data_IF_800793360463
#
_entry.id   IF_800793360463
#
_cell.length_a   1.000
_cell.length_b   1.000
_cell.length_c   1.000
_cell.angle_alpha   90.00
_cell.angle_beta   90.00
_cell.angle_gamma   90.00
#
_symmetry.space_group_name_H-M   'P 1'
#
loop_
_entity.id
_entity.type
_entity.pdbx_description
1 polymer ?
#
# COMPACT_ATOMS: atom_id res chain seq x y z
N UNK A 1 -51.94 6.79 51.68
CA UNK A 1 -51.59 8.18 50.65
C UNK A 1 -50.02 7.39 50.73
N UNK A 2 -49.86 6.59 49.53
CA UNK A 2 -48.60 6.47 48.77
C UNK A 2 -48.39 7.33 47.57
N UNK A 3 -46.98 7.96 47.79
CA UNK A 3 -46.16 8.16 47.28
C UNK A 3 -44.65 7.53 46.81
N UNK A 4 -44.92 6.57 45.81
CA UNK A 4 -44.19 6.19 45.03
C UNK A 4 -43.86 6.78 43.48
N UNK A 5 -42.74 8.09 43.90
CA UNK A 5 -42.09 8.85 42.92
C UNK A 5 -41.31 7.62 42.11
N UNK A 6 -41.67 7.12 40.78
CA UNK A 6 -40.92 6.54 39.79
C UNK A 6 -39.65 7.67 39.60
N UNK A 7 -38.61 7.09 39.63
CA UNK A 7 -37.28 8.09 39.13
C UNK A 7 -37.34 7.78 37.72
N UNK A 8 -37.65 8.58 36.97
CA UNK A 8 -37.21 7.88 35.37
C UNK A 8 -35.60 8.18 35.00
N UNK A 9 -35.12 7.10 34.86
CA UNK A 9 -33.63 7.36 34.52
C UNK A 9 -33.92 7.71 33.03
N UNK A 10 -33.35 8.77 32.70
CA UNK A 10 -32.69 9.12 31.06
C UNK A 10 -31.85 8.53 30.92
N UNK A 11 -31.66 7.04 30.05
CA UNK A 11 -30.55 6.77 29.37
C UNK A 11 -29.92 7.46 28.61
N UNK A 12 -29.74 8.66 28.92
CA UNK A 12 -28.83 8.92 27.81
C UNK A 12 -27.47 8.05 26.49
N UNK A 13 -28.17 8.19 25.59
CA UNK A 13 -27.72 7.12 24.54
C UNK A 13 -26.47 8.20 23.99
N UNK A 14 -25.14 7.41 25.14
CA UNK A 14 -23.95 8.13 24.83
C UNK A 14 -23.18 7.22 23.88
N UNK A 15 -23.35 7.79 22.81
CA UNK A 15 -22.52 7.10 21.71
C UNK A 15 -20.69 6.51 22.39
N UNK A 16 -20.92 5.26 21.75
CA UNK A 16 -19.84 4.41 22.51
C UNK A 16 -18.42 5.37 22.35
N UNK A 17 -18.03 5.88 23.33
CA UNK A 17 -17.00 6.64 23.14
C UNK A 17 -15.26 5.79 23.12
N UNK A 18 -15.45 6.37 21.92
CA UNK A 18 -14.11 5.65 20.68
C UNK A 18 -12.83 5.19 21.46
N UNK A 19 -12.86 3.64 22.15
CA UNK A 19 -11.57 3.33 23.01
C UNK A 19 -10.47 4.07 22.17
N UNK A 20 -9.58 4.46 22.67
CA UNK A 20 -8.43 5.31 22.26
C UNK A 20 -7.60 3.61 23.26
N UNK A 21 -6.76 3.44 21.91
CA UNK A 21 -5.56 2.07 21.80
C UNK A 21 -4.62 2.85 22.08
N UNK A 22 -3.74 1.51 22.16
CA UNK A 22 -2.16 1.96 22.93
C UNK A 22 -1.76 1.02 21.43
N UNK A 23 -1.29 1.23 19.75
CA UNK A 23 -0.53 0.56 19.24
C UNK A 23 0.85 0.93 18.70
N UNK A 24 1.50 -0.46 19.06
CA UNK A 24 2.38 -0.68 18.20
C UNK A 24 2.64 -1.06 16.76
N UNK A 25 3.07 0.01 15.99
CA UNK A 25 2.99 -0.15 14.56
C UNK A 25 4.64 -0.61 14.47
N UNK A 26 4.79 -2.25 14.18
CA UNK A 26 6.37 -2.58 13.60
C UNK A 26 6.36 -3.00 12.49
N UNK A 27 7.73 -1.75 11.61
CA UNK A 27 7.64 -1.82 10.24
C UNK A 27 9.54 -1.18 10.10
N UNK A 28 10.29 -2.58 8.86
CA UNK A 28 11.40 -2.11 8.37
C UNK A 28 11.23 -0.88 7.43
N UNK A 29 10.12 -0.10 6.91
CA UNK A 29 10.42 1.19 5.48
C UNK A 29 9.29 1.99 6.48
N UNK A 30 9.52 3.16 6.45
CA UNK A 30 8.69 4.51 6.23
C UNK A 30 9.61 5.76 6.01
N UNK A 31 8.98 6.72 5.89
CA UNK A 31 9.43 8.00 5.33
C UNK A 31 10.73 8.21 6.18
N UNK A 32 11.71 8.54 5.49
CA UNK A 32 11.59 9.33 4.18
C UNK A 32 12.16 8.21 2.87
N UNK A 33 11.89 6.91 3.25
CA UNK A 33 11.98 5.98 2.32
C UNK A 33 10.88 6.51 1.47
N UNK A 34 11.55 5.91 -0.18
CA UNK A 34 10.22 6.21 -1.02
C UNK A 34 10.19 5.09 -1.49
N UNK A 35 9.04 4.20 -0.80
CA UNK A 35 8.12 3.25 -1.58
C UNK A 35 6.73 3.57 -1.02
N UNK A 36 6.28 2.38 -1.87
CA UNK A 36 4.39 2.30 -1.67
C UNK A 36 4.52 1.86 -0.15
N UNK A 37 4.91 0.84 0.46
CA UNK A 37 4.29 0.23 1.55
C UNK A 37 4.84 1.50 2.52
N UNK A 38 6.12 2.00 2.78
CA UNK A 38 6.35 3.92 3.80
C UNK A 38 5.12 4.47 3.47
N UNK A 39 4.46 5.09 1.86
CA UNK A 39 3.35 5.87 2.16
C UNK A 39 2.35 5.51 2.68
N UNK A 40 1.76 3.82 2.47
CA UNK A 40 0.85 3.76 2.73
C UNK A 40 1.07 3.53 4.19
N UNK A 41 1.85 3.08 5.13
CA UNK A 41 2.35 3.24 6.70
C UNK A 41 2.14 4.55 7.16
N UNK A 42 2.85 5.50 6.82
CA UNK A 42 2.75 6.31 7.12
C UNK A 42 1.05 7.32 7.40
N UNK A 43 0.49 6.99 5.79
CA UNK A 43 -1.05 7.28 6.31
C UNK A 43 -1.75 6.85 7.28
N UNK A 44 -1.73 5.39 7.38
CA UNK A 44 -2.42 4.47 8.39
C UNK A 44 -1.52 5.04 9.74
N UNK A 45 -0.84 5.55 10.32
CA UNK A 45 -0.41 5.86 11.00
C UNK A 45 -0.75 7.41 11.32
N UNK A 46 -0.41 8.23 10.62
CA UNK A 46 -0.91 9.33 10.97
C UNK A 46 -2.56 9.64 11.16
N UNK A 47 -3.67 8.65 10.33
CA UNK A 47 -5.40 8.10 10.74
C UNK A 47 -5.52 7.99 11.77
N UNK A 48 -4.78 6.92 12.43
CA UNK A 48 -4.69 6.46 13.56
C UNK A 48 -4.60 7.41 14.86
N UNK A 49 -3.69 8.04 14.84
CA UNK A 49 -2.93 9.38 15.30
C UNK A 49 -4.44 10.26 15.26
N UNK A 50 -5.02 10.81 14.02
CA UNK A 50 -6.37 11.73 14.15
C UNK A 50 -6.81 11.46 14.83
N UNK A 51 -7.87 9.73 14.72
CA UNK A 51 -8.90 9.46 15.59
C UNK A 51 -8.07 9.05 16.99
N UNK A 52 -7.47 9.46 17.65
CA UNK A 52 -6.53 9.41 18.96
C UNK A 52 -6.43 8.56 19.14
N UNK A 53 -5.37 7.56 18.70
CA UNK A 53 -5.12 6.38 19.24
C UNK A 53 -3.47 7.05 20.01
N UNK A 54 -2.71 6.20 20.81
CA UNK A 54 -1.75 6.22 20.82
C UNK A 54 -0.41 5.39 20.15
N UNK A 55 0.42 5.30 19.62
CA UNK A 55 1.05 4.98 18.75
C UNK A 55 2.83 4.93 19.09
N UNK A 56 2.89 3.99 19.02
CA UNK A 56 4.33 3.37 19.20
C UNK A 56 4.55 2.99 17.77
N UNK A 57 5.47 3.86 16.97
CA UNK A 57 6.32 3.02 15.58
C UNK A 57 7.97 2.72 16.08
N UNK A 58 7.90 1.31 15.71
CA UNK A 58 9.05 0.81 15.88
C UNK A 58 9.74 0.82 14.69
N UNK A 59 10.61 1.19 14.27
CA UNK A 59 11.35 1.05 12.79
C UNK A 59 13.11 1.00 13.05
N UNK A 60 13.68 0.63 11.99
CA UNK A 60 15.30 1.06 11.74
C UNK A 60 15.56 2.42 12.07
N UNK A 61 16.72 2.43 12.60
CA UNK A 61 17.26 4.11 12.61
C UNK A 61 17.88 4.60 11.10
N UNK A 62 17.53 5.08 10.32
CA UNK A 62 17.80 5.78 9.02
C UNK A 62 19.49 6.57 9.60
N UNK A 63 19.48 6.83 10.17
CA UNK A 63 21.26 7.95 10.37
C UNK A 63 21.36 7.59 12.08
N UNK A 64 22.89 7.71 11.86
CA UNK A 64 23.49 7.18 13.27
C UNK A 64 23.48 8.36 14.58
N UNK A 65 22.72 9.65 13.72
CA UNK A 65 22.40 10.76 14.67
C UNK A 65 21.12 11.53 15.06
N UNK A 66 20.46 10.57 13.94
CA UNK A 66 18.69 10.27 13.77
C UNK A 66 17.87 10.35 15.64
N UNK A 67 17.55 11.36 15.86
CA UNK A 67 16.59 11.28 17.07
C UNK A 67 15.32 10.75 16.95
N UNK A 68 14.58 10.16 17.71
CA UNK A 68 13.10 9.74 17.71
C UNK A 68 12.48 10.84 18.22
N UNK A 69 10.99 10.78 17.41
CA UNK A 69 10.27 11.81 17.58
C UNK A 69 9.31 11.35 18.54
N UNK A 70 8.90 11.93 19.39
CA UNK A 70 8.37 12.15 20.36
C UNK A 70 7.02 12.78 21.32
N UNK A 71 5.73 12.61 20.79
CA UNK A 71 4.60 13.71 21.84
C UNK A 71 3.65 12.68 22.73
N UNK A 72 2.76 13.47 22.93
CA UNK A 72 1.59 13.45 23.70
C UNK A 72 0.98 11.81 23.75
N UNK A 73 0.91 11.51 22.29
CA UNK A 73 -0.04 10.22 22.10
C UNK A 73 1.35 9.12 20.54
N UNK A 74 2.25 10.12 20.34
CA UNK A 74 3.54 8.84 19.08
C UNK A 74 4.88 8.93 19.77
N UNK A 75 5.22 7.79 20.06
CA UNK A 75 6.61 7.58 20.54
C UNK A 75 7.39 6.56 18.96
N UNK A 76 8.34 6.97 18.83
CA UNK A 76 9.17 6.22 18.28
C UNK A 76 10.16 5.55 18.53
N UNK A 77 10.86 4.41 18.35
CA UNK A 77 11.29 3.68 18.73
C UNK A 77 12.21 2.89 18.00
N UNK A 78 13.65 3.66 18.00
CA UNK A 78 14.28 3.77 16.76
C UNK A 78 15.61 2.67 17.04
N UNK A 79 15.47 1.65 16.25
CA UNK A 79 16.40 0.39 16.62
C UNK A 79 17.61 0.50 15.33
N UNK A 80 18.34 -0.63 15.35
CA UNK A 80 19.66 -0.64 14.71
C UNK A 80 19.18 -1.46 13.48
N UNK A 81 19.51 -0.45 12.57
CA UNK A 81 19.43 -1.27 11.37
C UNK A 81 20.62 -1.24 10.18
N UNK A 82 20.76 -2.48 9.33
CA UNK A 82 21.48 -2.47 8.48
C UNK A 82 21.12 -2.09 6.47
N UNK A 83 22.12 -1.55 6.09
CA UNK A 83 21.85 -1.11 4.38
C UNK A 83 21.37 -2.20 3.64
N UNK A 84 20.63 -2.36 2.79
CA UNK A 84 19.89 -3.45 1.97
C UNK A 84 20.84 -3.39 1.16
N UNK A 85 21.92 -4.59 0.68
CA UNK A 85 23.00 -4.58 -0.59
C UNK A 85 21.98 -4.39 -1.44
N UNK A 86 22.79 -3.66 -3.02
CA UNK A 86 21.73 -2.81 -3.75
C UNK A 86 20.54 -1.96 -3.89
N UNK A 87 20.80 -1.78 -2.61
CA UNK A 87 19.46 -0.65 -1.98
C UNK A 87 20.30 -0.10 -0.94
N UNK A 88 20.83 0.59 -1.17
CA UNK A 88 21.92 1.16 0.50
C UNK A 88 21.02 2.53 0.71
N UNK A 89 19.98 2.77 0.71
CA UNK A 89 18.34 3.88 0.82
C UNK A 89 17.40 3.01 1.83
N UNK A 90 17.49 1.80 1.22
CA UNK A 90 16.51 0.68 2.37
C UNK A 90 17.24 0.17 3.66
N UNK A 91 16.91 0.27 4.20
CA UNK A 91 17.08 -0.28 5.85
C UNK A 91 16.32 -1.43 6.03
N UNK A 92 16.98 -2.82 7.12
CA UNK A 92 16.90 -3.83 7.55
C UNK A 92 17.22 -3.74 8.54
N UNK A 93 16.01 -3.68 9.32
CA UNK A 93 16.28 -3.85 10.94
C UNK A 93 17.48 -5.21 11.66
N UNK A 94 17.48 -4.87 12.45
CA UNK A 94 18.22 -5.95 12.78
C UNK A 94 17.42 -6.68 14.03
N UNK A 95 17.78 -8.23 14.39
CA UNK A 95 16.88 -8.76 15.71
C UNK A 95 16.88 -7.83 16.69
N UNK A 96 15.90 -7.64 17.28
CA UNK A 96 15.45 -7.22 18.48
C UNK A 96 14.95 -7.27 19.72
N UNK A 97 14.33 -8.79 19.65
CA UNK A 97 13.97 -8.98 20.43
C UNK A 97 14.24 -8.84 21.85
N UNK A 98 15.00 -8.52 22.66
CA UNK A 98 15.39 -8.38 23.94
C UNK A 98 15.04 -6.85 24.14
N UNK A 99 15.19 -5.67 23.36
CA UNK A 99 14.75 -4.36 23.45
C UNK A 99 13.83 -4.27 23.13
N UNK A 100 12.89 -4.91 22.47
CA UNK A 100 11.48 -4.83 22.26
C UNK A 100 10.75 -5.81 23.81
N UNK A 101 11.12 -6.96 24.33
CA UNK A 101 10.63 -7.46 25.75
C UNK A 101 10.69 -6.21 26.53
N UNK A 102 12.05 -5.57 26.62
CA UNK A 102 12.23 -4.45 27.99
C UNK A 102 11.33 -3.12 27.45
N UNK A 103 11.32 -2.53 26.33
CA UNK A 103 10.55 -1.63 26.17
C UNK A 103 8.75 -1.94 26.31
N UNK A 104 8.46 -3.43 25.49
CA UNK A 104 6.76 -3.50 25.81
C UNK A 104 6.22 -4.03 27.50
N UNK A 105 7.19 -4.37 28.29
CA UNK A 105 7.11 -4.79 29.87
C UNK A 105 6.69 -3.47 30.76
N UNK A 106 7.59 -2.74 30.08
CA UNK A 106 7.13 -0.74 31.05
C UNK A 106 6.07 -0.07 29.91
N UNK A 107 6.04 -0.19 28.62
CA UNK A 107 5.11 0.59 27.45
C UNK A 107 4.59 -0.38 26.81
N UNK A 108 3.29 -0.90 27.20
CA UNK A 108 2.64 -2.49 27.25
C UNK A 108 1.59 -1.56 26.06
N UNK A 109 1.58 -2.12 24.78
CA UNK A 109 0.41 -1.89 23.97
C UNK A 109 -0.70 -2.68 24.03
N UNK A 110 -1.85 -2.34 23.43
CA UNK A 110 -2.72 -3.41 23.55
C UNK A 110 -2.87 -3.97 22.07
N UNK A 111 -2.08 -3.76 21.26
CA UNK A 111 -1.90 -4.69 19.95
C UNK A 111 -0.77 -4.09 19.37
N UNK A 112 0.02 -5.52 18.81
CA UNK A 112 0.89 -5.17 18.30
C UNK A 112 0.55 -5.34 16.51
N UNK A 113 1.02 -4.14 15.35
CA UNK A 113 0.59 -4.58 14.09
C UNK A 113 1.92 -4.61 13.32
N UNK A 114 2.49 -6.02 12.96
CA UNK A 114 3.55 -5.92 12.06
C UNK A 114 3.48 -5.69 10.43
N UNK A 115 3.86 -4.86 10.12
CA UNK A 115 3.53 -4.11 8.65
C UNK A 115 4.66 -5.45 7.94
N UNK A 116 5.69 -5.23 8.25
CA UNK A 116 6.78 -6.15 7.79
C UNK A 116 7.63 -7.57 8.28
N UNK A 117 8.06 -8.48 7.16
CA UNK A 117 8.43 -9.83 7.50
C UNK A 117 9.83 -9.85 8.05
N UNK A 118 10.33 -9.01 7.66
CA UNK A 118 11.94 -9.18 7.96
C UNK A 118 12.54 -9.39 9.29
N UNK A 119 13.62 -9.38 9.62
CA UNK A 119 14.39 -9.79 11.38
C UNK A 119 13.84 -8.79 12.33
N UNK A 120 13.19 -7.68 11.77
CA UNK A 120 12.77 -6.51 13.21
C UNK A 120 11.36 -7.46 13.08
N UNK A 121 10.98 -7.43 12.23
CA UNK A 121 9.04 -7.94 12.10
C UNK A 121 9.10 -9.28 13.31
N UNK A 122 10.13 -10.33 12.51
CA UNK A 122 10.06 -11.40 13.53
C UNK A 122 10.34 -11.15 15.11
N UNK A 123 11.28 -10.43 15.42
CA UNK A 123 11.71 -10.23 16.96
C UNK A 123 10.66 -9.47 17.50
N UNK A 124 9.88 -8.98 16.71
CA UNK A 124 8.52 -8.33 17.13
C UNK A 124 7.49 -9.40 17.40
N UNK A 125 7.53 -10.04 16.35
CA UNK A 125 6.37 -11.18 16.52
C UNK A 125 7.11 -12.42 17.99
N UNK A 126 8.08 -12.46 17.83
CA UNK A 126 8.07 -13.52 19.24
C UNK A 126 8.41 -12.61 20.55
N UNK A 127 8.54 -11.13 20.87
CA UNK A 127 8.70 -10.49 22.23
C UNK A 127 7.24 -10.22 22.13
N UNK A 128 6.22 -10.37 21.40
CA UNK A 128 4.71 -10.20 21.64
C UNK A 128 4.36 -11.11 21.97
N UNK A 129 4.51 -12.68 21.16
CA UNK A 129 4.14 -14.07 21.61
C UNK A 129 4.49 -14.14 23.16
N UNK A 130 5.45 -13.39 23.66
CA UNK A 130 5.69 -14.01 24.84
C UNK A 130 5.59 -13.55 25.86
N UNK A 131 5.17 -11.82 25.34
CA UNK A 131 4.61 -10.94 26.69
C UNK A 131 3.08 -11.03 26.43
N UNK A 132 2.62 -12.17 25.13
CA UNK A 132 1.23 -12.66 25.64
C UNK A 132 0.37 -11.18 25.08
N UNK A 133 0.95 -10.29 24.04
CA UNK A 133 0.24 -9.75 23.24
C UNK A 133 -0.55 -10.00 21.96
N UNK A 134 -1.82 -9.39 21.68
CA UNK A 134 -2.52 -9.43 20.36
C UNK A 134 -1.73 -9.30 19.39
N UNK A 135 -1.39 -9.93 18.45
CA UNK A 135 -0.56 -9.59 17.43
C UNK A 135 -1.45 -9.34 16.02
N UNK A 136 -1.23 -8.43 14.92
CA UNK A 136 -1.67 -8.58 13.81
C UNK A 136 -0.69 -7.98 12.70
N UNK A 137 -0.74 -8.78 11.45
CA UNK A 137 0.13 -8.39 10.27
C UNK A 137 -0.55 -7.65 9.12
N UNK A 138 0.38 -7.22 8.14
CA UNK A 138 -0.03 -6.95 6.86
C UNK A 138 0.85 -7.86 6.03
N UNK A 139 0.49 -8.15 5.25
CA UNK A 139 0.85 -8.90 3.36
C UNK A 139 1.14 -7.41 2.93
N UNK A 140 2.24 -7.01 2.77
CA UNK A 140 2.83 -6.00 1.93
C UNK A 140 3.48 -6.05 0.71
N UNK A 141 4.58 -7.03 0.53
CA UNK A 141 5.59 -7.39 0.02
C UNK A 141 5.22 -9.03 -1.14
N UNK A 142 4.76 -8.61 -2.49
CA UNK A 142 4.89 -10.00 -2.86
C UNK A 142 7.12 -10.68 -3.48
N UNK A 143 7.03 -10.55 -2.41
CA UNK A 143 8.91 -11.53 -2.44
C UNK A 143 8.85 -13.09 -3.37
N UNK A 144 7.48 -13.58 -3.57
CA UNK A 144 7.67 -14.55 -4.03
C UNK A 144 7.46 -14.58 -5.28
N UNK A 145 6.55 -13.24 -6.21
CA UNK A 145 6.96 -13.31 -7.26
C UNK A 145 7.91 -12.03 -7.67
N UNK A 146 8.92 -11.57 -6.79
CA UNK A 146 10.09 -10.77 -6.92
C UNK A 146 11.46 -11.75 -7.49
N UNK A 147 11.26 -13.14 -6.80
CA UNK A 147 12.17 -14.00 -6.82
C UNK A 147 12.35 -15.04 -8.20
N UNK A 148 10.69 -14.98 -9.06
CA UNK A 148 10.95 -15.16 -10.41
C UNK A 148 11.35 -14.79 -11.33
N UNK A 149 11.77 -13.25 -11.02
CA UNK A 149 12.38 -12.14 -12.23
C UNK A 149 13.55 -11.76 -11.67
N UNK A 150 14.48 -12.20 -10.82
CA UNK A 150 15.59 -12.12 -10.44
C UNK A 150 16.64 -13.47 -10.65
N UNK A 151 15.93 -14.64 -11.25
CA UNK A 151 16.27 -15.69 -11.11
C UNK A 151 16.58 -16.09 -10.54
N UNK A 152 15.74 -16.08 -9.14
CA UNK A 152 16.24 -17.23 -7.90
C UNK A 152 14.43 -17.78 -7.65
N UNK A 153 14.33 -18.46 -8.65
CA UNK A 153 13.18 -19.04 -8.53
C UNK A 153 13.27 -20.36 -7.51
N UNK A 154 14.28 -20.70 -7.31
CA UNK A 154 14.36 -21.65 -6.33
C UNK A 154 14.06 -21.14 -4.99
N UNK A 155 14.43 -20.25 -4.44
CA UNK A 155 13.77 -19.53 -3.25
C UNK A 155 12.60 -19.49 -3.17
N UNK A 156 11.78 -19.40 -4.28
CA UNK A 156 10.12 -19.33 -4.24
C UNK A 156 9.56 -20.17 -2.63
N UNK A 157 10.10 -21.50 -2.63
CA UNK A 157 9.36 -22.46 -1.78
C UNK A 157 9.78 -22.00 -0.38
N UNK A 158 11.04 -21.85 -0.03
CA UNK A 158 11.36 -21.12 1.38
C UNK A 158 10.69 -19.93 1.40
N UNK A 159 10.32 -19.19 1.02
CA UNK A 159 10.26 -17.61 1.15
C UNK A 159 8.58 -18.19 1.35
N UNK A 160 8.16 -18.76 0.65
CA UNK A 160 6.82 -18.80 0.91
C UNK A 160 6.30 -19.54 2.08
N UNK A 161 7.46 -20.71 2.60
CA UNK A 161 6.91 -21.20 3.44
C UNK A 161 7.31 -20.30 5.08
N UNK A 162 8.48 -19.56 4.69
CA UNK A 162 8.62 -18.33 5.96
C UNK A 162 7.83 -17.88 6.10
N UNK A 163 7.43 -16.85 5.22
CA UNK A 163 6.26 -16.30 4.96
C UNK A 163 4.73 -16.68 5.65
N UNK A 164 4.41 -18.00 5.31
CA UNK A 164 3.30 -18.33 6.27
C UNK A 164 3.59 -19.22 7.22
N UNK A 165 4.32 -19.32 7.90
CA UNK A 165 4.90 -19.55 9.35
C UNK A 165 4.95 -17.94 9.96
N UNK A 166 5.22 -17.28 9.59
CA UNK A 166 4.99 -15.14 10.10
C UNK A 166 3.65 -15.15 10.23
N UNK A 167 2.75 -15.18 9.22
CA UNK A 167 1.63 -14.73 8.97
C UNK A 167 0.67 -15.59 10.08
N UNK A 168 0.38 -17.09 10.11
CA UNK A 168 -0.22 -17.91 10.19
C UNK A 168 0.06 -18.20 12.29
N UNK A 169 1.48 -16.92 12.45
CA UNK A 169 1.17 -16.83 14.21
C UNK A 169 0.25 -15.64 14.55
N UNK A 170 0.10 -14.88 13.35
CA UNK A 170 -0.56 -13.80 14.37
C UNK A 170 -2.53 -13.97 14.07
N UNK A 171 -2.98 -13.18 14.99
CA UNK A 171 -4.43 -13.50 14.94
C UNK A 171 -5.10 -13.12 13.98
N UNK A 172 -5.15 -11.98 12.74
CA UNK A 172 -5.09 -11.71 11.75
C UNK A 172 -4.07 -11.63 10.76
N UNK A 173 -3.87 -11.81 9.12
CA UNK A 173 -3.33 -10.75 8.16
C UNK A 173 -3.98 -9.86 7.41
N UNK A 174 -3.72 -8.85 7.05
CA UNK A 174 -4.72 -8.10 6.41
C UNK A 174 -3.86 -8.52 5.39
N UNK A 175 -4.71 -8.01 4.12
CA UNK A 175 -4.48 -8.54 2.48
C UNK A 175 -5.06 -7.06 1.65
N UNK A 176 -4.25 -6.62 0.85
CA UNK A 176 -5.14 -5.45 0.24
C UNK A 176 -5.96 -5.65 -1.25
N UNK A 177 -5.84 -7.01 -1.38
CA UNK A 177 -7.19 -7.82 -2.22
C UNK A 177 -8.02 -8.50 -2.10
N UNK A 178 -9.00 -9.02 -2.81
CA UNK A 178 -9.62 -10.50 -2.25
C UNK A 178 -9.27 -11.15 -3.22
N UNK A 179 -8.28 -10.92 -4.62
CA UNK A 179 -8.02 -12.58 -5.20
C UNK A 179 -6.60 -12.44 -4.94
N UNK A 180 -5.73 -11.33 -4.03
CA UNK A 180 -4.53 -11.57 -3.15
C UNK A 180 -4.73 -13.07 -1.85
N UNK A 181 -5.96 -12.35 -0.92
CA UNK A 181 -6.78 -13.00 -0.01
C UNK A 181 -6.69 -14.29 -0.99
N UNK A 182 -7.15 -14.74 -1.69
CA UNK A 182 -7.88 -16.35 -2.81
C UNK A 182 -6.20 -17.26 -2.57
N UNK A 183 -5.96 -16.10 -3.71
CA UNK A 183 -4.28 -16.90 -4.10
C UNK A 183 -3.49 -17.89 -2.37
N UNK A 184 -3.36 -16.67 -1.37
CA UNK A 184 -2.92 -16.84 -0.18
C UNK A 184 -3.19 -17.99 0.62
N UNK A 185 -4.99 -17.88 0.68
CA UNK A 185 -5.62 -19.19 1.00
C UNK A 185 -5.30 -20.75 0.79
N UNK A 186 -5.25 -20.50 -0.98
CA UNK A 186 -4.91 -21.46 -1.58
C UNK A 186 -3.09 -22.42 -1.29
N UNK A 187 -2.69 -21.40 -0.86
CA UNK A 187 -1.26 -21.78 -0.21
C UNK A 187 -1.28 -22.14 1.26
N UNK A 188 -2.47 -22.01 1.71
CA UNK A 188 -2.07 -22.79 3.53
C UNK A 188 -2.20 -21.32 4.40
N UNK A 189 -2.34 -19.86 3.89
CA UNK A 189 -2.25 -18.72 5.03
C UNK A 189 -3.47 -19.18 5.72
N UNK A 190 -3.74 -18.75 6.79
CA UNK A 190 -5.18 -18.39 7.54
C UNK A 190 -5.41 -17.52 8.00
N UNK A 191 -6.81 -16.84 8.65
CA UNK A 191 -7.13 -15.87 8.89
C UNK A 191 -6.99 -14.61 8.32
N UNK A 192 -7.03 -14.22 6.78
CA UNK A 192 -6.83 -13.58 6.19
C UNK A 192 -8.21 -12.42 5.94
N UNK A 193 -7.70 -11.49 6.15
CA UNK A 193 -8.81 -10.00 6.09
C UNK A 193 -8.60 -9.33 4.76
N UNK A 194 -9.67 -9.16 3.93
CA UNK A 194 -9.39 -7.75 2.90
C UNK A 194 -9.37 -6.75 4.17
N UNK A 195 -8.28 -5.96 3.61
CA UNK A 195 -7.94 -4.31 3.76
C UNK A 195 -7.39 -3.36 2.90
N UNK A 196 -8.49 -3.10 1.71
CA UNK A 196 -7.90 -2.01 0.57
C UNK A 196 -6.72 -1.01 1.13
N UNK A 197 -6.69 -0.13 0.05
CA UNK A 197 -5.69 0.95 0.17
C UNK A 197 -6.56 2.14 -0.41
N UNK A 198 -6.68 3.50 0.84
CA UNK A 198 -7.16 4.80 0.34
C UNK A 198 -5.76 5.34 -0.79
N UNK A 199 -6.33 6.57 -1.69
CA UNK A 199 -5.65 7.63 -2.25
C UNK A 199 -6.00 8.81 -1.23
N UNK A 200 -4.91 9.58 -1.58
CA UNK A 200 -5.23 11.05 -1.49
C UNK A 200 -5.18 11.74 -2.49
N UNK A 201 -7.15 12.14 -2.17
CA UNK A 201 -7.79 12.80 -3.28
C UNK A 201 -7.09 14.46 -3.42
N UNK A 202 -6.39 15.02 -2.19
CA UNK A 202 -6.00 16.27 -1.92
C UNK A 202 -4.71 16.61 -2.88
N UNK A 203 -3.80 15.91 -2.77
CA UNK A 203 -2.72 15.46 -3.35
C UNK A 203 -2.83 15.38 -4.79
N UNK A 204 -3.52 13.98 -5.26
CA UNK A 204 -3.88 13.31 -6.68
C UNK A 204 -5.38 14.63 -6.96
N UNK A 205 -5.14 15.16 -7.52
CA UNK A 205 -5.79 16.09 -8.54
C UNK A 205 -6.03 16.32 -9.40
N UNK A 206 -7.07 16.58 -10.19
CA UNK A 206 -7.21 17.27 -11.84
C UNK A 206 -6.55 18.70 -11.56
N UNK A 207 -6.58 19.42 -10.76
CA UNK A 207 -6.90 20.62 -10.48
C UNK A 207 -5.75 21.40 -10.32
N UNK A 208 -4.38 20.22 -10.33
CA UNK A 208 -3.05 20.33 -10.20
C UNK A 208 -2.59 20.42 -11.87
N UNK A 209 -3.09 19.87 -12.56
CA UNK A 209 -2.67 20.03 -14.21
C UNK A 209 -2.02 21.49 -14.56
N UNK A 210 -0.78 21.24 -14.77
CA UNK A 210 0.01 22.43 -15.46
C UNK A 210 0.32 22.67 -16.86
N UNK A 211 0.21 23.86 -17.16
CA UNK A 211 0.62 23.99 -18.57
C UNK A 211 1.76 24.33 -19.02
N UNK A 212 2.36 25.03 -17.54
CA UNK A 212 4.12 24.50 -18.11
C UNK A 212 5.06 23.08 -17.84
N UNK A 213 4.24 22.86 -17.01
CA UNK A 213 4.84 21.10 -17.38
C UNK A 213 4.53 20.60 -18.73
N UNK A 214 3.58 20.47 -19.37
CA UNK A 214 3.07 20.03 -20.62
C UNK A 214 4.03 21.19 -21.77
N UNK A 215 4.32 22.41 -20.97
CA UNK A 215 5.04 23.17 -22.18
C UNK A 215 6.55 22.31 -22.19
N UNK A 216 6.78 22.00 -21.23
CA UNK A 216 8.80 21.48 -20.47
C UNK A 216 8.38 19.99 -21.48
N UNK A 217 7.27 19.23 -21.73
CA UNK A 217 7.25 17.99 -22.73
C UNK A 217 7.14 18.32 -24.08
N UNK A 218 7.07 19.39 -24.14
CA UNK A 218 7.10 19.64 -25.88
C UNK A 218 5.42 19.20 -26.30
N UNK A 219 4.54 19.49 -25.28
CA UNK A 219 3.11 18.62 -26.31
C UNK A 219 2.19 20.04 -25.91
N UNK A 220 0.73 20.05 -26.60
CA UNK A 220 0.29 21.24 -26.49
C UNK A 220 -0.97 21.11 -25.84
N UNK A 221 -1.90 21.76 -25.35
CA UNK A 221 -3.20 21.98 -25.00
C UNK A 221 -4.24 20.45 -24.99
N UNK A 222 -4.00 20.49 -26.09
CA UNK A 222 -4.88 18.79 -27.07
C UNK A 222 -4.20 17.97 -27.62
N UNK A 223 -2.66 17.65 -26.87
CA UNK A 223 -1.67 16.64 -27.15
C UNK A 223 -1.77 15.36 -26.02
N UNK A 224 -2.16 14.66 -26.43
CA UNK A 224 -2.33 13.68 -25.50
C UNK A 224 -1.45 12.96 -25.00
N UNK A 225 -1.19 12.93 -23.85
CA UNK A 225 0.10 12.78 -22.64
C UNK A 225 0.03 11.22 -22.12
N UNK A 226 0.55 10.25 -22.13
CA UNK A 226 0.37 8.90 -21.66
C UNK A 226 1.69 9.08 -20.79
N UNK A 227 1.42 8.43 -19.05
CA UNK A 227 2.40 8.71 -18.00
C UNK A 227 1.72 7.08 -17.72
N UNK A 228 3.16 6.99 -17.04
CA UNK A 228 3.55 5.79 -16.36
C UNK A 228 4.49 6.16 -15.07
N UNK A 229 3.98 5.95 -14.09
CA UNK A 229 4.90 6.16 -12.61
C UNK A 229 5.52 4.89 -12.14
N UNK A 230 6.36 4.73 -11.56
CA UNK A 230 7.38 3.34 -10.74
C UNK A 230 8.59 3.24 -10.84
N UNK A 231 9.10 2.21 -10.36
CA UNK A 231 10.39 2.19 -10.27
C UNK A 231 10.57 1.43 -11.69
N UNK A 232 11.88 1.74 -12.24
CA UNK A 232 12.12 1.27 -13.72
C UNK A 232 12.83 0.13 -13.90
N UNK A 233 11.74 -0.79 -13.54
CA UNK A 233 12.54 -2.52 -13.73
C UNK A 233 11.63 -3.48 -14.15
N UNK A 234 12.90 -4.45 -14.49
CA UNK A 234 12.26 -5.85 -14.90
C UNK A 234 11.06 -6.08 -14.92
N UNK A 235 10.08 -6.09 -13.30
CA UNK A 235 9.25 -6.33 -12.63
C UNK A 235 7.84 -5.50 -13.39
N UNK A 236 8.08 -4.40 -13.96
CA UNK A 236 7.27 -3.41 -14.54
C UNK A 236 7.22 -3.73 -15.78
N UNK A 237 7.62 -4.96 -16.65
CA UNK A 237 7.41 -4.58 -17.63
C UNK A 237 7.36 -3.75 -18.80
N UNK A 238 8.31 -3.16 -18.43
CA UNK A 238 8.32 -1.76 -19.24
C UNK A 238 8.67 -1.93 -21.19
N UNK A 239 9.53 -2.81 -21.51
CA UNK A 239 9.06 -3.38 -22.37
C UNK A 239 7.67 -3.15 -23.21
N UNK A 240 6.45 -3.93 -22.79
CA UNK A 240 5.56 -3.74 -23.29
C UNK A 240 4.66 -2.37 -23.19
N UNK A 241 5.33 -1.66 -22.18
CA UNK A 241 4.77 -0.34 -22.05
C UNK A 241 5.37 0.46 -23.38
N UNK A 242 6.10 0.27 -24.06
CA UNK A 242 7.02 0.68 -25.35
C UNK A 242 6.56 0.77 -26.30
N UNK A 243 6.54 -0.65 -26.29
CA UNK A 243 5.83 -1.18 -27.50
C UNK A 243 3.89 -0.97 -27.62
N UNK A 244 3.49 -0.91 -26.92
CA UNK A 244 2.20 0.05 -26.57
C UNK A 244 2.35 1.85 -26.98
N UNK A 245 3.00 2.78 -26.56
CA UNK A 245 2.99 4.02 -26.84
C UNK A 245 3.74 4.02 -28.05
N UNK A 246 4.27 2.83 -28.91
CA UNK A 246 5.12 3.08 -30.43
C UNK A 246 3.57 2.39 -31.51
N UNK A 247 2.63 1.97 -31.23
CA UNK A 247 1.78 1.51 -31.44
C UNK A 247 0.83 2.91 -31.31
N UNK A 248 1.01 3.02 -30.23
CA UNK A 248 -0.23 4.72 -30.37
C UNK A 248 0.73 5.82 -31.33
N UNK A 249 1.86 5.90 -31.45
CA UNK A 249 2.46 7.10 -32.12
C UNK A 249 2.20 6.74 -33.28
N UNK A 250 2.03 5.36 -34.49
CA UNK A 250 1.40 5.27 -35.29
C UNK A 250 0.18 5.68 -35.53
N UNK A 251 -0.78 5.73 -34.82
CA UNK A 251 -1.92 6.35 -34.84
C UNK A 251 -2.20 7.84 -34.60
N UNK A 252 -1.62 8.77 -34.10
CA UNK A 252 -1.18 9.71 -33.49
C UNK A 252 0.47 10.12 -33.16
N UNK A 253 1.03 10.39 -34.18
CA UNK A 253 2.48 10.96 -33.83
C UNK A 253 2.73 12.24 -32.70
N UNK A 254 1.48 12.96 -32.25
CA UNK A 254 1.47 13.82 -31.46
C UNK A 254 1.65 13.37 -29.74
N UNK A 255 1.35 12.04 -29.95
CA UNK A 255 1.30 11.32 -28.34
C UNK A 255 2.57 11.45 -27.73
N UNK A 256 2.57 11.57 -26.71
CA UNK A 256 4.09 12.04 -26.17
C UNK A 256 3.96 10.38 -24.69
N UNK A 257 4.94 9.86 -24.19
CA UNK A 257 5.30 9.86 -23.41
C UNK A 257 6.30 10.00 -22.20
N UNK A 258 5.36 10.10 -20.85
CA UNK A 258 6.26 10.26 -19.86
C UNK A 258 6.43 9.55 -18.27
N UNK A 259 7.53 9.21 -18.37
CA UNK A 259 7.81 8.27 -16.93
C UNK A 259 8.83 9.24 -16.07
N UNK A 260 7.56 8.62 -15.11
CA UNK A 260 7.95 9.70 -13.58
C UNK A 260 8.65 8.36 -12.29
N UNK A 261 9.79 8.16 -12.38
CA UNK A 261 10.11 7.45 -11.56
C UNK A 261 12.27 7.24 -11.75
N UNK A 262 12.61 6.45 -11.15
CA UNK A 262 13.92 5.79 -11.72
C UNK A 262 14.36 4.37 -11.49
N UNK A 263 14.92 3.69 -11.88
CA UNK A 263 15.68 2.21 -11.66
C UNK A 263 16.66 1.92 -12.82
N UNK A 264 16.98 0.97 -12.53
CA UNK A 264 18.19 -0.13 -13.30
C UNK A 264 17.98 0.04 -14.89
N UNK A 265 16.91 -0.43 -15.52
CA UNK A 265 16.28 -0.32 -16.69
C UNK A 265 16.31 1.36 -17.39
N UNK A 266 16.24 2.31 -16.88
CA UNK A 266 16.72 3.61 -17.59
C UNK A 266 16.91 3.94 -18.57
N UNK A 267 18.34 3.44 -18.39
CA UNK A 267 19.36 3.87 -19.67
C UNK A 267 18.79 3.25 -20.59
N UNK A 268 18.48 1.82 -20.63
CA UNK A 268 18.05 0.48 -21.81
C UNK A 268 16.60 1.18 -22.34
N UNK A 269 15.88 2.43 -21.46
CA UNK A 269 14.48 2.70 -22.23
C UNK A 269 14.88 3.97 -23.01
N UNK A 270 16.08 4.63 -22.38
CA UNK A 270 16.11 5.97 -22.84
C UNK A 270 16.61 5.67 -24.36
N UNK A 271 17.38 4.67 -24.47
CA UNK A 271 17.98 4.40 -26.21
C UNK A 271 17.16 3.87 -26.71
N UNK A 272 15.49 2.79 -26.56
CA UNK A 272 15.38 2.00 -27.28
C UNK A 272 13.63 3.35 -27.35
N UNK A 273 13.48 4.22 -26.79
CA UNK A 273 12.49 5.04 -26.58
C UNK A 273 12.79 6.36 -26.54
N UNK A 274 13.61 7.44 -27.53
CA UNK A 274 14.29 8.48 -27.29
C UNK A 274 13.84 9.97 -27.33
N UNK A 275 12.09 9.21 -27.55
CA UNK A 275 11.17 10.43 -27.58
C UNK A 275 10.52 11.06 -26.64
N UNK A 276 10.17 9.68 -25.67
CA UNK A 276 9.56 9.32 -24.56
C UNK A 276 10.42 10.44 -23.09
N UNK A 277 9.95 11.50 -22.32
CA UNK A 277 10.31 12.04 -21.23
C UNK A 277 10.68 11.97 -19.71
N UNK A 278 11.49 11.17 -19.64
CA UNK A 278 12.18 10.86 -18.26
C UNK A 278 11.94 11.67 -16.94
N UNK A 279 11.32 11.79 -16.24
CA UNK A 279 10.89 13.27 -14.99
C UNK A 279 12.05 13.26 -14.27
N UNK A 280 12.37 11.39 -14.30
CA UNK A 280 13.21 10.80 -12.93
C UNK A 280 12.34 10.41 -11.63
N UNK A 281 12.70 10.63 -10.31
CA UNK A 281 11.49 10.41 -9.12
C UNK A 281 11.26 11.68 -8.69
N UNK A 282 9.72 11.85 -8.53
CA UNK A 282 9.05 12.95 -8.62
C UNK A 282 8.08 12.97 -6.69
N UNK A 283 7.97 13.41 -6.28
CA UNK A 283 7.64 13.12 -5.11
C UNK A 283 6.04 14.83 -4.46
N UNK A 284 6.01 14.32 -2.87
CA UNK A 284 4.02 15.33 -2.88
C UNK A 284 3.80 15.87 -4.33
N UNK A 285 3.47 17.49 -3.71
CA UNK A 285 3.04 18.09 -4.67
C UNK A 285 3.42 18.20 -6.30
N UNK A 286 4.93 18.14 -6.49
CA UNK A 286 5.28 17.57 -7.70
C UNK A 286 5.40 16.52 -8.12
N UNK A 287 5.02 15.39 -7.77
CA UNK A 287 4.71 14.11 -8.06
C UNK A 287 3.23 14.21 -9.01
N UNK A 288 2.00 14.79 -8.23
CA UNK A 288 0.73 15.38 -8.07
C UNK A 288 0.40 15.89 -9.03
N UNK A 289 0.97 17.28 -9.93
CA UNK A 289 1.32 17.97 -11.22
C UNK A 289 1.57 16.95 -12.28
N UNK A 290 2.39 16.15 -12.20
CA UNK A 290 2.86 15.04 -13.44
C UNK A 290 1.73 14.36 -13.40
N UNK A 291 1.23 13.84 -12.62
CA UNK A 291 -0.48 13.17 -12.73
C UNK A 291 -1.09 13.72 -13.80
N UNK A 292 -1.57 15.05 -12.83
CA UNK A 292 -2.45 15.62 -13.30
C UNK A 292 -2.33 16.33 -14.66
N UNK A 293 -0.72 16.25 -15.01
CA UNK A 293 -0.79 17.10 -16.44
C UNK A 293 -1.04 15.93 -17.74
N UNK A 294 -0.90 14.78 -17.21
CA UNK A 294 -1.27 13.82 -18.22
C UNK A 294 -2.66 13.18 -18.92
N UNK A 295 -3.06 12.93 -19.31
CA UNK A 295 -4.24 12.06 -19.78
C UNK A 295 -4.40 10.91 -19.60
N UNK A 296 -3.80 9.92 -19.78
CA UNK A 296 -3.74 8.52 -19.99
C UNK A 296 -2.75 7.55 -19.22
N UNK A 297 -2.79 6.84 -18.44
CA UNK A 297 -2.37 5.94 -17.53
C UNK A 297 -2.08 4.55 -18.10
N UNK A 298 -0.41 3.90 -17.95
CA UNK A 298 -0.27 2.91 -19.07
C UNK A 298 0.63 2.32 -17.59
N UNK A 299 0.02 1.11 -17.61
CA UNK A 299 0.40 0.26 -16.08
C UNK A 299 0.42 -1.06 -16.44
N UNK A 300 1.30 -1.67 -17.41
CA UNK A 300 1.63 -3.09 -17.61
C UNK A 300 2.34 -4.16 -16.43
N UNK A 301 2.40 -3.25 -15.31
CA UNK A 301 3.16 -4.28 -14.44
C UNK A 301 2.24 -5.68 -14.09
N UNK A 302 3.39 -6.50 -14.21
CA UNK A 302 2.52 -7.87 -13.61
C UNK A 302 3.24 -8.58 -12.43
N UNK A 303 3.37 -7.96 -11.39
CA UNK A 303 4.01 -8.35 -10.06
C UNK A 303 3.49 -6.69 -9.03
N UNK A 304 2.57 -6.76 -8.59
CA UNK A 304 1.30 -6.12 -7.32
C UNK A 304 1.43 -6.88 -6.37
N UNK A 305 1.73 -6.33 -4.89
CA UNK A 305 0.66 -6.29 -4.20
C UNK A 305 -0.66 -5.68 -4.00
N UNK A 306 -0.68 -4.56 -4.56
CA UNK A 306 -1.60 -3.58 -4.57
C UNK A 306 -1.87 -2.84 -6.11
N UNK A 307 -0.46 -1.92 -5.94
CA UNK A 307 -0.36 -0.74 -7.03
C UNK A 307 -0.92 0.32 -7.09
N UNK A 308 -0.91 1.25 -5.82
CA UNK A 308 -1.11 2.80 -5.41
C UNK A 308 -0.97 3.50 -6.45
N UNK A 309 0.00 3.56 -7.09
CA UNK A 309 -0.25 4.29 -8.69
C UNK A 309 -1.35 4.01 -9.82
N UNK A 310 -2.18 3.00 -10.14
CA UNK A 310 -3.88 2.46 -10.32
C UNK A 310 -4.46 4.70 -9.82
N UNK A 311 -4.95 3.95 -8.14
CA UNK A 311 -5.60 4.99 -8.03
C UNK A 311 -5.20 6.26 -7.58
N UNK A 312 -3.86 6.77 -7.86
CA UNK A 312 -3.33 7.66 -7.85
C UNK A 312 -3.71 8.48 -9.37
N UNK A 313 -3.58 7.85 -10.03
CA UNK A 313 -3.61 7.96 -11.52
C UNK A 313 -5.40 8.17 -11.95
N UNK A 314 -5.91 7.49 -11.18
CA UNK A 314 -7.54 7.77 -11.73
C UNK A 314 -7.90 9.02 -10.39
N UNK A 315 -7.34 9.39 -9.28
CA UNK A 315 -7.63 10.21 -8.76
C UNK A 315 -7.38 11.46 -9.44
N UNK A 316 -6.03 11.32 -10.21
CA UNK A 316 -6.06 12.52 -11.25
C UNK A 316 -6.49 12.76 -12.41
N UNK A 317 -7.65 12.12 -12.50
CA UNK A 317 -8.30 12.26 -13.32
C UNK A 317 -7.90 11.47 -15.07
N UNK A 318 -6.94 10.80 -14.80
CA UNK A 318 -6.84 9.63 -15.54
C UNK A 318 -7.06 8.31 -15.76
N UNK A 319 -7.71 8.33 -17.48
CA UNK A 319 -8.01 6.97 -17.85
C UNK A 319 -6.89 5.86 -17.30
N UNK A 320 -7.19 4.59 -17.46
CA UNK A 320 -6.44 3.77 -16.75
C UNK A 320 -6.36 2.34 -18.12
N UNK A 321 -5.30 1.83 -18.46
CA UNK A 321 -4.86 0.99 -19.04
C UNK A 321 -3.91 -0.34 -18.25
N UNK A 322 -4.70 -1.29 -17.84
CA UNK A 322 -4.01 -2.68 -17.39
C UNK A 322 -4.09 -3.72 -17.09
N UNK A 323 -3.35 -4.53 -16.55
CA UNK A 323 -3.69 -5.68 -16.71
C UNK A 323 -4.97 -6.21 -15.38
N UNK A 324 -5.76 -6.70 -15.84
CA UNK A 324 -6.91 -6.98 -14.77
C UNK A 324 -6.34 -7.72 -13.65
N UNK A 325 -5.76 -7.05 -12.78
CA UNK A 325 -5.38 -7.84 -11.85
C UNK A 325 -4.97 -6.72 -10.58
N UNK A 326 -4.24 -7.36 -9.20
CA UNK A 326 -4.47 -6.57 -8.82
C UNK A 326 -4.99 -4.98 -8.25
N UNK A 327 -4.72 -3.85 -7.75
CA UNK A 327 -5.35 -3.11 -7.94
C UNK A 327 -6.35 -2.42 -9.31
N UNK A 328 -5.89 -2.76 -10.21
CA UNK A 328 -6.98 -2.22 -11.20
C UNK A 328 -8.01 -3.07 -11.26
N UNK A 329 -7.84 -4.50 -11.09
CA UNK A 329 -9.25 -5.32 -11.10
C UNK A 329 -10.26 -4.75 -10.10
N UNK A 330 -9.43 -4.37 -8.78
CA UNK A 330 -10.30 -3.66 -8.17
C UNK A 330 -10.89 -2.73 -8.26
N UNK A 331 -10.50 -1.82 -8.95
CA UNK A 331 -10.80 -0.20 -8.47
C UNK A 331 -11.26 0.45 -10.16
N UNK A 332 -10.94 -0.24 -11.55
CA UNK A 332 -11.29 0.00 -12.64
C UNK A 332 -11.90 -0.52 -13.19
N UNK A 333 -13.26 0.27 -13.84
CA UNK A 333 -13.98 -0.46 -14.53
C UNK A 333 -14.15 -0.24 -15.80
N UNK A 334 -13.82 -1.78 -16.32
CA UNK A 334 -13.52 -1.67 -18.49
C UNK A 334 -14.35 -0.75 -18.60
N UNK A 335 -13.85 -0.03 -19.79
CA UNK A 335 -15.30 0.40 -20.47
C UNK A 335 -15.78 1.77 -20.25
N UNK A 336 -14.83 2.04 -18.52
CA UNK A 336 -15.89 3.69 -17.87
C UNK A 336 -15.10 3.95 -17.52
N UNK A 337 -14.32 3.53 -16.37
CA UNK A 337 -12.95 4.35 -16.44
C UNK A 337 -11.57 4.12 -16.48
N UNK A 338 -11.53 3.32 -17.33
CA UNK A 338 -10.23 2.66 -18.45
C UNK A 338 -10.24 1.39 -18.87
N UNK A 339 -9.53 0.75 -19.52
CA UNK A 339 -9.32 -0.51 -20.27
C UNK A 339 -8.67 -1.51 -19.46
N UNK A 340 -9.03 -2.84 -19.04
CA UNK A 340 -8.47 -3.65 -18.66
C UNK A 340 -8.77 -5.15 -19.53
N UNK A 341 -7.85 -5.69 -19.23
CA UNK A 341 -7.49 -6.27 -20.39
C UNK A 341 -6.51 -7.86 -19.64
N UNK A 342 -6.22 -9.18 -20.61
CA UNK A 342 -6.08 -10.38 -19.22
C UNK A 342 -4.98 -10.19 -19.21
N UNK A 343 -4.41 -10.81 -17.84
CA UNK A 343 -3.41 -10.98 -17.03
C UNK A 343 -2.03 -11.55 -17.98
N UNK A 344 -0.82 -10.60 -18.11
CA UNK A 344 0.03 -10.79 -18.99
C UNK A 344 -0.44 -11.25 -20.54
N UNK A 345 -1.69 -10.81 -20.94
CA UNK A 345 -1.63 -10.79 -22.13
C UNK A 345 -0.79 -9.46 -22.91
N UNK A 346 0.50 -9.22 -23.45
CA UNK A 346 0.99 -7.87 -23.83
C UNK A 346 0.44 -7.37 -25.23
N UNK A 347 0.08 -8.52 -26.50
CA UNK A 347 -1.03 -8.07 -27.11
C UNK A 347 -2.20 -7.07 -27.06
N UNK A 348 -3.35 -8.15 -26.50
CA UNK A 348 -3.99 -7.00 -26.02
C UNK A 348 -3.91 -5.89 -25.23
N UNK A 349 -2.98 -5.63 -24.76
CA UNK A 349 -2.60 -4.68 -23.79
C UNK A 349 -1.98 -3.54 -24.77
N UNK A 350 -1.26 -3.63 -25.68
CA UNK A 350 -1.11 -2.92 -26.93
C UNK A 350 -1.97 -2.61 -28.01
N UNK A 351 -2.82 -3.34 -28.18
CA UNK A 351 -3.95 -3.09 -28.68
C UNK A 351 -5.19 -1.99 -28.01
N UNK A 352 -5.55 -2.21 -26.60
CA UNK A 352 -6.46 -1.48 -25.94
C UNK A 352 -5.61 0.19 -25.91
N UNK A 353 -4.35 -0.07 -25.76
CA UNK A 353 -3.16 1.52 -25.94
C UNK A 353 -3.62 2.14 -27.66
N UNK A 354 -3.12 1.45 -28.52
CA UNK A 354 -3.48 2.04 -29.43
C UNK A 354 -5.13 2.34 -30.08
N UNK A 355 -6.34 1.99 -29.50
CA UNK A 355 -7.35 2.08 -30.01
C UNK A 355 -8.14 3.31 -28.81
N UNK A 356 -7.25 3.60 -28.31
CA UNK A 356 -6.97 5.11 -27.15
C UNK A 356 -6.34 6.29 -27.88
N UNK A 357 -5.42 6.06 -28.82
CA UNK A 357 -4.75 7.05 -29.59
C UNK A 357 -5.51 7.78 -30.56
N UNK A 358 -5.97 9.25 -30.18
CA UNK A 358 -6.43 9.82 -31.21
C UNK A 358 -7.79 10.23 -30.52
N UNK A 359 -8.32 9.35 -29.65
CA UNK A 359 -9.18 9.41 -28.98
C UNK A 359 -9.92 10.25 -27.80
N UNK A 360 -9.05 11.51 -27.53
CA UNK A 360 -8.94 12.19 -26.84
C UNK A 360 -10.43 12.90 -25.95
N UNK A 361 -11.57 12.87 -26.15
CA UNK A 361 -12.55 12.77 -25.41
C UNK A 361 -13.29 11.95 -24.83
N UNK A 362 -13.13 10.49 -25.41
CA UNK A 362 -13.34 9.51 -24.73
C UNK A 362 -12.10 9.19 -23.54
N UNK A 363 -11.07 9.43 -23.52
CA UNK A 363 -9.65 9.27 -22.96
C UNK A 363 -10.46 10.04 -21.77
N UNK A 364 -10.75 11.54 -21.98
CA UNK A 364 -11.53 12.01 -20.67
C UNK A 364 -12.33 12.20 -20.08
N UNK A 365 -13.45 11.80 -20.58
CA UNK A 365 -14.42 11.03 -20.21
C UNK A 365 -14.09 9.83 -19.36
N UNK A 366 -13.34 9.05 -19.06
CA UNK A 366 -13.04 7.59 -18.77
C UNK A 366 -12.14 8.46 -17.52
N UNK A 367 -11.32 9.45 -17.64
CA UNK A 367 -10.58 9.79 -16.60
C UNK A 367 -11.76 10.37 -15.47
N UNK A 368 -11.97 11.02 -16.20
CA UNK A 368 -13.59 11.57 -15.24
C UNK A 368 -14.39 10.40 -14.09
N UNK A 369 -14.87 9.71 -14.86
CA UNK A 369 -14.99 8.38 -14.20
C UNK A 369 -14.56 7.90 -13.35
N UNK A 370 -13.12 7.91 -13.64
CA UNK A 370 -12.16 7.17 -12.75
C UNK A 370 -11.34 8.19 -11.72
N UNK A 371 -11.76 9.61 -11.95
CA UNK A 371 -11.75 10.33 -10.99
C UNK A 371 -13.01 10.20 -9.30
N UNK A 372 -14.27 10.21 -10.07
CA UNK A 372 -15.23 10.14 -9.13
C UNK A 372 -15.33 8.78 -8.84
N UNK A 373 -15.01 7.06 -8.75
CA UNK A 373 -14.42 6.27 -8.44
C UNK A 373 -13.35 6.50 -7.17
N UNK A 374 -12.55 7.06 -7.39
CA UNK A 374 -11.17 7.04 -6.64
C UNK A 374 -11.62 7.92 -5.39
N UNK A 375 -12.71 8.88 -5.63
CA UNK A 375 -12.85 9.78 -4.96
C UNK A 375 -13.51 8.98 -3.33
N UNK A 376 -14.02 7.81 -3.57
CA UNK A 376 -14.70 6.75 -2.97
C UNK A 376 -13.62 6.13 -1.99
N UNK A 377 -12.40 6.39 -2.54
CA UNK A 377 -11.51 5.77 -1.63
C UNK A 377 -11.19 6.12 -0.46
N UNK A 378 -11.70 6.75 0.34
CA UNK A 378 -11.18 7.67 1.38
C UNK A 378 -10.27 6.42 2.51
N UNK A 379 -9.30 7.56 2.90
CA UNK A 379 -8.44 6.68 4.19
C UNK A 379 -8.81 6.25 5.26
N UNK A 380 -9.96 7.57 5.72
CA UNK A 380 -10.79 7.64 7.16
C UNK A 380 -11.64 6.30 7.09
N UNK A 381 -12.02 5.36 6.11
CA UNK A 381 -12.75 4.17 6.15
C UNK A 381 -11.70 3.43 6.17
N UNK A 382 -10.55 3.40 5.37
CA UNK A 382 -9.67 1.78 5.58
C UNK A 382 -9.02 2.06 6.88
N UNK A 383 -8.66 3.73 7.81
CA UNK A 383 -8.44 3.45 9.03
C UNK A 383 -9.22 2.84 10.16
N UNK A 384 -10.46 3.05 9.60
CA UNK A 384 -11.88 1.83 10.38
C UNK A 384 -11.34 1.20 10.47
N UNK A 385 -11.58 0.58 9.12
CA UNK A 385 -11.18 -0.97 8.79
C UNK A 385 -9.86 -1.92 9.76
N UNK A 386 -9.00 -0.80 9.76
CA UNK A 386 -7.96 -1.27 10.34
C UNK A 386 -7.60 -1.27 11.75
N UNK A 387 -9.07 -0.34 12.80
CA UNK A 387 -9.30 -0.43 14.16
C UNK A 387 -9.95 -1.70 14.37
N UNK A 388 -11.26 -1.92 13.29
CA UNK A 388 -11.72 -3.03 13.58
C UNK A 388 -10.95 -4.39 13.61
N UNK A 389 -10.26 -5.01 13.08
CA UNK A 389 -9.22 -5.73 12.99
C UNK A 389 -8.72 -5.64 14.51
N UNK A 390 -7.77 -4.43 15.04
CA UNK A 390 -7.44 -5.01 16.14
C UNK A 390 -8.29 -4.61 17.13
N UNK A 391 -9.85 -4.54 17.27
CA UNK A 391 -10.83 -4.54 18.43
C UNK A 391 -11.09 -6.51 18.06
N UNK A 392 -11.32 -6.62 16.72
CA UNK A 392 -11.60 -8.33 17.06
C UNK A 392 -10.34 -9.02 17.28
N UNK A 393 -8.96 -8.52 16.55
CA UNK A 393 -8.01 -9.52 17.63
C UNK A 393 -8.01 -9.27 18.97
N UNK A 394 -8.04 -7.86 19.67
CA UNK A 394 -8.17 -8.13 21.21
C UNK A 394 -9.47 -9.25 21.59
N UNK A 395 -10.30 -8.65 21.51
CA UNK A 395 -11.51 -9.31 21.67
C UNK A 395 -11.16 -11.01 21.89
N UNK A 396 -11.00 -11.70 20.65
CA UNK A 396 -10.61 -13.08 20.13
C UNK A 396 -9.36 -13.37 21.27
N UNK A 397 -8.03 -13.15 21.29
CA UNK A 397 -7.50 -12.86 22.56
C UNK A 397 -7.69 -12.96 23.70
N UNK A 398 -8.43 -12.52 24.45
CA UNK A 398 -9.17 -12.13 25.45
C UNK A 398 -9.53 -13.60 25.99
N UNK A 399 -10.49 -13.91 24.98
CA UNK A 399 -10.80 -15.32 25.24
C UNK A 399 -10.41 -16.16 25.25
N UNK A 400 -9.52 -16.39 24.39
CA UNK A 400 -8.79 -17.45 24.59
C UNK A 400 -7.59 -17.43 25.87
N UNK A 401 -7.34 -16.34 25.72
CA UNK A 401 -6.81 -16.75 27.80
C UNK A 401 -7.23 -17.05 28.26
N UNK A 402 -8.63 -16.61 28.76
CA UNK A 402 -9.40 -17.03 29.60
C UNK A 402 -9.60 -18.65 29.54
N UNK A 403 -9.91 -18.93 28.68
CA UNK A 403 -10.36 -20.51 28.24
C UNK A 403 -9.26 -21.32 28.85
N UNK A 404 -7.62 -20.80 28.33
CA UNK A 404 -6.63 -21.49 28.78
C UNK A 404 -6.17 -21.77 30.14
N UNK A 405 -7.37 -20.78 31.17
CA UNK A 405 -6.76 -20.05 32.57
C UNK A 405 -8.06 -20.85 33.24
N UNK A 406 -8.54 -21.55 32.44
CA UNK A 406 -10.54 -22.34 33.54
C UNK A 406 -9.33 -24.09 34.22
N UNK A 407 -9.46 -24.04 35.37
CA UNK A 407 -8.79 -25.66 35.58
C UNK A 407 -9.73 -26.57 35.05
N UNK A 408 -9.25 -28.07 34.82
CA UNK A 408 -10.29 -28.29 34.27
C UNK A 408 -10.82 -29.09 35.48
N UNK A 409 -12.28 -29.21 35.96
CA UNK A 409 -12.86 -29.81 36.72
C UNK A 409 -12.70 -31.09 37.25
N UNK A 410 -12.25 -31.68 38.05
CA UNK A 410 -12.06 -32.70 38.14
C UNK A 410 -13.58 -33.71 38.06
N UNK A 411 -13.87 -34.83 37.08
CA UNK A 411 -14.86 -35.52 37.11
C UNK A 411 -15.30 -36.32 38.59
N UNK A 412 -15.80 -36.04 39.36
CA UNK A 412 -16.60 -36.83 40.35
C UNK A 412 -17.21 -37.86 39.87
#
# INVERSE_FOLDING_TARGET
MDCTAAVDIEVDNVLPTRRSLRVAVVTETYPPEVNGVAATIARAVQGLRERGHELQLVRPRQDKHEAATQDERFAEVLLRGLPIPRYPQLKMGLPSKRALLRHWSSHRPDVVHLVTEGPLGWSALQAATQLKLPVVSDFRTNFHAYSQHYGMAWLRNPIMSYLRKFHNRTLCTMVPTAGLRGELMSTGFKSLRVVSRGVDTAMFDPARRSPALRQQWGVGPQDMVVLCVGRLAVEKNLGVLVQAFQGMQAVDPRVKLVLVGDGPERSALQQRCPSAVFAGLRRGEDLGAHYASADLFLFPSVTETFGNVVPEAMASGLAVVAFDYAAAHQVVRHGDSGLLVPFADSAAFCAAAQRLAGQTAWVRAMGEQARMKACQMDWGRIVEQIETVYVTAMSHHTVTTHHALRPALPLL
#
